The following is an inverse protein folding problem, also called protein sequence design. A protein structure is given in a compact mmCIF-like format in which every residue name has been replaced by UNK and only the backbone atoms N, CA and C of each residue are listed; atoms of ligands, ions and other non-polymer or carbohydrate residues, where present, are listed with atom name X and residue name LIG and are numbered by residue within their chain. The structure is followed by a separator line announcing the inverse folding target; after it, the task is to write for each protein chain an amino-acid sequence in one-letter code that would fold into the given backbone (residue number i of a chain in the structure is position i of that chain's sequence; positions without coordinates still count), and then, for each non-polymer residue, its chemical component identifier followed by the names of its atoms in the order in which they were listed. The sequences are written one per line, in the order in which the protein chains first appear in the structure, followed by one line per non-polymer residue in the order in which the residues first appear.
data_IF_451723948925
#
_entry.id   IF_451723948925
#
_cell.length_a   1.000
_cell.length_b   1.000
_cell.length_c   1.000
_cell.angle_alpha   90.00
_cell.angle_beta   90.00
_cell.angle_gamma   90.00
#
_symmetry.space_group_name_H-M   'P 1'
#
loop_
_entity.id
_entity.type
_entity.pdbx_description
1 polymer ?
#
# COMPACT_ATOMS: atom_id res chain seq x y z
N UNK A 1 1.42 -15.25 17.98
CA UNK A 1 2.77 -15.03 16.71
C UNK A 1 3.76 -16.09 16.85
N UNK A 2 3.72 -16.69 15.89
CA UNK A 2 4.36 -18.07 15.79
C UNK A 2 6.09 -17.68 16.16
N UNK A 3 6.51 -18.23 16.88
CA UNK A 3 8.65 -18.54 16.87
C UNK A 3 9.24 -18.34 15.47
N UNK A 4 8.44 -19.71 14.74
CA UNK A 4 8.64 -20.21 13.52
C UNK A 4 9.05 -18.73 12.97
N UNK A 5 8.00 -17.34 12.68
CA UNK A 5 8.03 -17.01 11.39
C UNK A 5 8.79 -15.97 11.54
N UNK A 6 8.99 -15.60 13.34
CA UNK A 6 10.54 -14.47 13.69
C UNK A 6 11.80 -15.31 13.07
N UNK A 7 12.02 -16.44 13.01
CA UNK A 7 13.15 -17.35 12.81
C UNK A 7 13.13 -17.74 11.51
N UNK A 8 12.15 -17.58 10.67
CA UNK A 8 12.68 -17.76 8.91
C UNK A 8 12.69 -16.72 8.48
N UNK A 9 12.23 -15.36 8.73
CA UNK A 9 12.60 -14.49 8.63
C UNK A 9 14.09 -14.04 8.97
N UNK A 10 14.70 -14.07 9.85
CA UNK A 10 15.99 -13.86 10.46
C UNK A 10 16.43 -15.27 10.00
N UNK A 11 16.38 -16.18 9.09
CA UNK A 11 17.24 -17.25 8.45
C UNK A 11 17.74 -16.59 7.30
N UNK A 12 16.67 -15.81 6.48
CA UNK A 12 16.89 -15.23 5.02
C UNK A 12 17.95 -14.04 5.50
N UNK A 13 17.95 -13.27 6.26
CA UNK A 13 19.04 -12.37 6.55
C UNK A 13 20.98 -12.78 6.66
N UNK A 14 20.74 -14.19 6.79
CA UNK A 14 22.36 -14.95 6.91
C UNK A 14 22.84 -15.51 5.78
N UNK A 15 22.28 -15.84 4.94
CA UNK A 15 23.04 -16.24 4.18
C UNK A 15 22.38 -14.96 2.84
N UNK A 16 22.49 -13.81 2.64
CA UNK A 16 23.30 -12.38 2.00
C UNK A 16 24.29 -12.73 1.43
N UNK A 17 24.27 -13.28 0.27
CA UNK A 17 25.74 -12.96 -0.44
C UNK A 17 25.36 -11.44 -0.63
N UNK A 18 26.76 -10.78 -0.38
CA UNK A 18 26.85 -9.29 -0.33
C UNK A 18 26.83 -8.68 -2.23
N UNK A 19 25.44 -8.53 -2.23
CA UNK A 19 25.14 -8.00 -3.65
C UNK A 19 25.08 -6.17 -3.24
N UNK A 20 25.34 -5.73 -3.93
CA UNK A 20 26.08 -4.12 -3.39
C UNK A 20 23.96 -3.75 -4.02
N UNK A 21 24.16 -2.77 -3.24
CA UNK A 21 22.53 -2.04 -2.99
C UNK A 21 22.55 -1.30 -4.55
N UNK A 22 21.24 -1.28 -5.24
CA UNK A 22 21.18 -0.66 -6.73
C UNK A 22 21.63 1.04 -6.69
N UNK A 23 21.86 1.11 -7.72
CA UNK A 23 22.35 2.54 -7.97
C UNK A 23 21.09 3.01 -8.01
N UNK A 24 19.97 3.55 -7.53
CA UNK A 24 18.65 4.68 -7.43
C UNK A 24 19.35 4.99 -5.95
N UNK A 25 19.20 6.40 -5.46
CA UNK A 25 19.17 7.46 -4.25
C UNK A 25 18.12 6.66 -3.33
N UNK A 26 18.80 6.83 -1.89
CA UNK A 26 18.05 6.46 -1.21
C UNK A 26 16.70 7.05 -0.78
N UNK A 27 15.64 6.28 -0.34
CA UNK A 27 14.39 6.92 -0.03
C UNK A 27 13.66 6.53 -1.45
N UNK A 28 14.01 6.46 -2.69
CA UNK A 28 13.17 7.23 -3.96
C UNK A 28 12.49 5.43 -4.11
N UNK A 29 12.92 4.28 -3.70
CA UNK A 29 11.99 3.09 -3.75
C UNK A 29 10.35 3.30 -3.20
N UNK A 30 10.39 4.58 -2.54
CA UNK A 30 9.06 4.54 -1.57
C UNK A 30 9.32 3.47 -0.73
N UNK A 31 8.28 3.62 0.00
CA UNK A 31 8.14 2.21 0.87
C UNK A 31 6.87 1.12 0.18
N UNK A 32 6.20 0.43 0.80
CA UNK A 32 5.35 -0.43 0.37
C UNK A 32 3.91 -0.23 1.28
N UNK A 33 3.14 -0.37 0.44
CA UNK A 33 1.56 -0.19 0.51
C UNK A 33 0.77 -1.07 1.10
N UNK A 34 -0.23 -1.21 2.13
CA UNK A 34 -1.25 -2.07 2.78
C UNK A 34 -1.13 -3.11 1.40
N UNK A 35 -1.48 -2.49 0.12
CA UNK A 35 -1.91 -3.70 -1.09
C UNK A 35 -0.31 -4.10 -2.05
N UNK A 36 0.59 -4.07 -1.07
CA UNK A 36 2.18 -4.58 -1.38
C UNK A 36 3.03 -3.99 -2.78
N UNK A 37 2.27 -3.16 -3.39
CA UNK A 37 2.71 -2.38 -4.68
C UNK A 37 3.67 -1.15 -3.82
N UNK A 38 5.05 -0.74 -4.79
CA UNK A 38 5.79 0.40 -4.17
C UNK A 38 5.33 1.37 -3.71
N UNK A 39 5.12 2.13 -3.01
CA UNK A 39 4.45 4.05 -3.08
C UNK A 39 4.65 4.40 -1.49
N UNK A 40 3.66 5.11 -1.15
CA UNK A 40 3.59 5.24 0.75
C UNK A 40 2.89 4.34 0.90
N UNK A 41 2.33 4.90 2.49
CA UNK A 41 1.44 3.68 2.92
C UNK A 41 0.23 2.94 2.80
N UNK A 42 -0.83 4.65 1.88
CA UNK A 42 -1.90 4.13 1.60
C UNK A 42 -2.82 3.95 -0.39
N UNK A 43 -1.35 4.49 -0.92
CA UNK A 43 -1.26 4.92 -1.99
C UNK A 43 -0.27 4.57 -3.22
N UNK A 44 -0.41 3.65 -4.13
CA UNK A 44 0.96 3.13 -4.91
C UNK A 44 1.77 4.52 -5.92
N UNK A 45 2.70 4.37 -6.14
CA UNK A 45 3.34 5.16 -6.96
C UNK A 45 3.98 4.75 -8.34
N UNK A 46 4.28 5.91 -8.57
CA UNK A 46 4.78 4.87 -10.24
C UNK A 46 6.48 4.11 -9.54
N UNK A 47 6.88 4.83 -8.74
CA UNK A 47 8.27 3.73 -8.21
C UNK A 47 7.96 2.80 -8.15
N UNK A 48 9.08 1.62 -8.18
CA UNK A 48 8.79 0.15 -8.22
C UNK A 48 10.07 -0.32 -6.78
N UNK A 49 9.20 -1.07 -6.26
CA UNK A 49 10.09 -1.92 -5.36
C UNK A 49 11.83 -1.93 -5.37
N UNK A 50 12.44 -1.87 -4.36
CA UNK A 50 13.92 -2.08 -3.99
C UNK A 50 14.54 -0.55 -5.07
N UNK A 51 15.59 -1.09 -4.59
CA UNK A 51 16.71 -0.26 -5.58
C UNK A 51 17.56 -0.60 -6.49
N UNK A 52 17.39 -1.64 -7.39
CA UNK A 52 17.25 -2.22 -8.84
C UNK A 52 17.36 -1.05 -10.11
N UNK A 53 18.42 -1.09 -11.08
CA UNK A 53 18.37 0.16 -12.40
C UNK A 53 18.13 -0.87 -13.43
N UNK A 54 18.66 -0.36 -14.53
CA UNK A 54 18.26 -0.99 -15.39
C UNK A 54 18.25 -2.55 -15.84
N UNK A 55 19.33 -3.11 -15.32
CA UNK A 55 20.21 -4.01 -15.70
C UNK A 55 20.27 -4.96 -14.18
N UNK A 56 19.55 -4.60 -13.32
CA UNK A 56 19.35 -4.84 -11.96
C UNK A 56 18.06 -5.42 -11.54
N UNK A 57 17.77 -6.43 -10.52
CA UNK A 57 16.69 -6.79 -9.74
C UNK A 57 16.77 -6.26 -8.31
N UNK A 58 15.73 -5.80 -8.20
CA UNK A 58 15.19 -5.44 -6.60
C UNK A 58 14.34 -6.12 -5.92
N UNK A 59 13.85 -5.70 -4.56
CA UNK A 59 12.79 -6.44 -4.07
C UNK A 59 12.66 -5.75 -2.51
N UNK A 60 11.40 -6.26 -2.28
CA UNK A 60 11.24 -6.02 -1.01
C UNK A 60 10.22 -6.99 -0.24
N UNK A 61 10.37 -7.46 1.10
CA UNK A 61 9.86 -8.10 1.98
C UNK A 61 9.28 -6.62 3.10
N UNK A 62 7.86 -6.90 3.46
CA UNK A 62 7.19 -6.13 4.05
C UNK A 62 6.29 -6.44 5.52
N UNK A 63 6.06 -6.08 6.28
CA UNK A 63 4.83 -5.82 7.70
C UNK A 63 4.14 -4.62 7.86
N UNK A 64 3.27 -4.54 7.85
CA UNK A 64 2.83 -3.36 8.45
C UNK A 64 1.16 -3.93 9.34
N UNK A 65 1.63 -2.89 10.70
CA UNK A 65 0.48 -3.17 10.81
C UNK A 65 -0.14 -1.34 11.34
N UNK A 66 -1.77 -1.47 11.37
CA UNK A 66 -2.50 -0.48 11.43
C UNK A 66 -3.57 -0.93 12.50
N UNK A 67 -4.04 -0.03 13.59
CA UNK A 67 -4.60 -0.38 14.88
C UNK A 67 -5.61 1.34 15.19
N UNK A 68 -6.69 0.98 14.52
CA UNK A 68 -7.59 2.16 14.84
C UNK A 68 -8.86 2.20 16.45
N UNK A 69 -7.89 1.38 16.93
CA UNK A 69 -8.99 1.28 18.79
C UNK A 69 -9.81 0.00 17.98
N UNK A 70 -11.06 -0.04 17.50
CA UNK A 70 -11.60 -0.73 16.71
C UNK A 70 -11.33 -1.91 16.00
N UNK A 71 -10.60 -1.57 14.83
CA UNK A 71 -10.51 -2.56 14.23
C UNK A 71 -8.66 -2.39 14.30
N UNK A 72 -8.16 -3.82 13.77
CA UNK A 72 -6.55 -4.14 13.63
C UNK A 72 -6.32 -4.74 12.04
N UNK A 73 -5.54 -4.14 11.49
CA UNK A 73 -5.49 -4.49 10.01
C UNK A 73 -3.31 -5.18 10.12
N UNK A 74 -3.41 -6.45 9.88
CA UNK A 74 -2.05 -6.80 9.87
C UNK A 74 -1.96 -7.14 8.57
N UNK A 75 -0.65 -6.38 7.63
CA UNK A 75 -0.45 -6.81 6.52
C UNK A 75 0.59 -7.15 6.14
N UNK A 76 0.99 -8.23 5.50
CA UNK A 76 2.89 -8.72 4.93
C UNK A 76 2.56 -9.12 3.52
N UNK A 77 4.11 -8.81 2.84
CA UNK A 77 4.32 -9.48 1.50
C UNK A 77 5.26 -9.58 1.52
N UNK A 78 5.77 -9.45 0.30
CA UNK A 78 7.14 -9.07 -0.76
C UNK A 78 6.58 -8.60 -2.45
N UNK A 79 7.56 -7.90 -2.65
CA UNK A 79 7.55 -7.22 -3.74
C UNK A 79 8.81 -7.42 -4.83
N UNK A 80 8.82 -7.78 -5.80
CA UNK A 80 10.03 -8.26 -7.12
C UNK A 80 10.12 -6.54 -8.05
N UNK A 81 11.27 -6.16 -8.24
CA UNK A 81 11.39 -5.55 -9.45
C UNK A 81 12.26 -6.10 -10.70
N UNK A 82 11.94 -6.05 -11.99
CA UNK A 82 13.24 -6.45 -13.26
C UNK A 82 13.25 -5.42 -13.59
N UNK A 83 15.27 -5.07 -13.52
CA UNK A 83 15.21 -4.16 -14.34
C UNK A 83 14.60 -2.66 -14.25
N UNK A 84 14.20 -2.28 -13.48
CA UNK A 84 13.80 -1.15 -12.87
C UNK A 84 12.26 -0.85 -14.31
N UNK A 85 11.83 -1.68 -14.65
CA UNK A 85 10.55 -1.52 -15.22
C UNK A 85 9.55 -2.45 -15.26
N UNK A 86 9.55 -3.92 -14.22
CA UNK A 86 8.35 -4.75 -14.49
C UNK A 86 8.73 -4.56 -12.24
N UNK A 87 7.24 -4.58 -11.86
CA UNK A 87 7.43 -4.93 -10.44
C UNK A 87 5.74 -6.11 -10.11
N UNK A 88 6.53 -7.55 -9.77
CA UNK A 88 5.38 -8.11 -9.19
C UNK A 88 5.47 -8.15 -7.52
N UNK A 89 4.15 -8.32 -6.94
CA UNK A 89 4.01 -8.14 -5.92
C UNK A 89 2.90 -9.09 -5.20
N UNK A 90 2.91 -9.82 -4.08
CA UNK A 90 2.12 -10.07 -2.79
C UNK A 90 1.56 -9.92 -1.92
N UNK A 91 0.72 -9.73 -1.57
CA UNK A 91 0.00 -9.30 -0.36
C UNK A 91 -0.77 -9.99 0.45
N UNK A 92 -0.46 -10.21 1.66
CA UNK A 92 -2.17 -11.06 2.80
C UNK A 92 -2.46 -9.70 3.94
N UNK A 93 -3.51 -9.37 3.81
CA UNK A 93 -4.39 -8.72 4.44
C UNK A 93 -5.26 -9.13 5.26
N UNK A 94 -4.98 -8.87 7.34
CA UNK A 94 -5.75 -9.67 7.59
C UNK A 94 -6.49 -8.65 8.58
N UNK A 95 -7.79 -7.89 8.65
CA UNK A 95 -8.10 -7.50 9.33
C UNK A 95 -8.85 -7.68 10.64
N UNK A 96 -8.85 -7.41 11.83
CA UNK A 96 -9.45 -8.53 12.83
C UNK A 96 -10.76 -7.23 13.13
N UNK A 97 -11.66 -7.50 12.79
CA UNK A 97 -12.88 -6.65 13.50
C UNK A 97 -13.69 -6.27 14.84
N UNK A 98 -12.85 -6.76 15.92
CA UNK A 98 -12.97 -6.48 16.85
C UNK A 98 -14.27 -6.55 17.89
N UNK A 99 -14.63 -5.41 18.21
CA UNK A 99 -15.83 -5.50 18.73
C UNK A 99 -16.73 -5.73 17.88
N UNK A 100 -16.82 -5.08 16.66
CA UNK A 100 -17.87 -5.38 15.98
C UNK A 100 -18.14 -6.81 15.42
N UNK A 101 -17.46 -7.75 15.49
CA UNK A 101 -17.78 -9.34 15.60
C UNK A 101 -19.01 -9.56 16.66
N UNK A 102 -18.58 -9.05 18.06
CA UNK A 102 -19.57 -9.64 19.05
C UNK A 102 -20.62 -8.60 19.11
N UNK A 103 -20.78 -7.34 18.88
CA UNK A 103 -22.18 -7.05 18.55
C UNK A 103 -23.03 -6.97 17.90
N UNK A 104 -22.43 -7.82 16.25
CA UNK A 104 -23.16 -7.86 15.43
C UNK A 104 -23.35 -9.63 15.25
N UNK A 105 -23.04 -10.34 15.78
CA UNK A 105 -23.03 -11.75 15.75
C UNK A 105 -22.29 -12.39 15.07
N UNK A 106 -21.23 -11.80 14.40
CA UNK A 106 -20.84 -12.14 12.94
C UNK A 106 -19.93 -13.83 12.85
N UNK A 107 -19.95 -14.23 12.31
CA UNK A 107 -19.12 -15.52 12.17
C UNK A 107 -17.98 -15.48 12.18
N UNK A 108 -17.12 -14.69 11.68
CA UNK A 108 -15.58 -14.79 11.51
C UNK A 108 -15.22 -13.64 11.93
N UNK A 109 -14.06 -13.55 13.23
CA UNK A 109 -13.59 -12.30 13.96
C UNK A 109 -12.92 -11.61 12.93
N UNK A 110 -12.57 -12.73 11.46
CA UNK A 110 -10.80 -11.81 10.74
C UNK A 110 -11.22 -12.09 9.39
N UNK A 111 -11.12 -10.66 8.95
CA UNK A 111 -11.57 -10.53 7.46
C UNK A 111 -10.19 -10.82 6.70
N UNK A 112 -9.73 -11.66 5.64
CA UNK A 112 -8.28 -11.83 5.00
C UNK A 112 -8.52 -11.89 3.35
N UNK A 113 -7.63 -10.80 2.35
CA UNK A 113 -7.81 -10.87 1.81
C UNK A 113 -6.26 -11.27 0.98
N UNK A 114 -6.10 -11.65 0.02
CA UNK A 114 -4.95 -11.89 -0.99
C UNK A 114 -4.82 -10.90 -2.22
N UNK A 115 -3.28 -10.29 -2.63
CA UNK A 115 -3.41 -9.29 -3.45
C UNK A 115 -2.49 -9.82 -4.39
N UNK A 116 -2.62 -9.62 -5.45
CA UNK A 116 -1.27 -9.99 -6.36
C UNK A 116 -1.52 -8.99 -7.44
N UNK A 117 -0.18 -8.54 -7.51
CA UNK A 117 0.16 -7.32 -7.86
C UNK A 117 1.25 -6.94 -9.28
N UNK A 118 0.84 -6.60 -10.41
CA UNK A 118 1.62 -6.09 -11.44
C UNK A 118 2.00 -4.74 -11.70
N UNK A 119 2.94 -4.23 -11.69
CA UNK A 119 2.61 -2.81 -12.31
C UNK A 119 4.33 -2.20 -13.08
N UNK A 120 3.82 -2.04 -14.58
CA UNK A 120 4.42 -1.90 -15.42
C UNK A 120 5.24 -0.01 -15.36
N UNK A 121 6.33 0.53 -15.13
CA UNK A 121 7.04 1.77 -15.55
C UNK A 121 7.40 2.11 -17.20
N UNK A 122 6.23 2.65 -17.72
CA UNK A 122 6.07 3.26 -19.16
C UNK A 122 7.19 4.30 -19.67
N UNK A 123 7.31 5.13 -18.93
CA UNK A 123 8.30 6.33 -19.38
C UNK A 123 8.71 7.21 -18.31
N UNK A 124 9.67 8.06 -18.39
CA UNK A 124 10.00 8.94 -17.73
C UNK A 124 10.69 8.82 -16.61
N UNK A 125 11.40 9.78 -15.81
CA UNK A 125 11.84 9.57 -14.65
C UNK A 125 12.05 10.31 -13.07
N UNK A 126 12.10 9.68 -12.13
CA UNK A 126 11.84 10.53 -10.97
C UNK A 126 12.38 11.88 -10.84
N UNK A 127 13.46 11.93 -11.45
CA UNK A 127 14.32 12.86 -11.02
C UNK A 127 14.83 13.36 -12.15
N UNK A 128 15.34 12.65 -13.52
CA UNK A 128 16.41 13.43 -14.27
C UNK A 128 15.68 13.72 -15.54
N UNK A 129 14.57 13.18 -15.97
CA UNK A 129 13.59 13.55 -16.88
C UNK A 129 12.74 14.76 -16.79
N UNK A 130 12.25 15.19 -17.97
CA UNK A 130 11.71 16.38 -17.76
C UNK A 130 9.94 15.78 -17.71
N UNK A 131 10.18 14.67 -18.52
CA UNK A 131 8.32 13.92 -17.88
C UNK A 131 8.53 13.16 -16.25
N UNK A 132 7.47 13.11 -15.99
CA UNK A 132 7.20 12.56 -14.65
C UNK A 132 7.89 11.05 -15.05
N UNK A 133 7.85 9.98 -13.66
CA UNK A 133 7.43 8.51 -14.30
C UNK A 133 6.46 8.25 -14.23
N UNK A 134 5.62 7.26 -15.32
CA UNK A 134 4.96 7.28 -15.10
C UNK A 134 4.69 5.67 -15.07
N UNK A 135 3.44 4.86 -14.86
CA UNK A 135 3.61 3.53 -14.45
C UNK A 135 2.04 3.33 -14.08
N UNK A 136 1.49 1.94 -14.99
CA UNK A 136 0.66 1.46 -15.21
C UNK A 136 0.91 0.11 -13.99
N UNK A 137 -0.75 -0.31 -13.24
CA UNK A 137 -0.66 -1.17 -12.40
C UNK A 137 -2.63 -2.13 -12.67
N UNK A 138 -2.30 -3.26 -12.18
CA UNK A 138 -2.86 -4.05 -11.57
C UNK A 138 -2.93 -5.04 -10.74
N UNK A 139 -4.02 -4.75 -9.91
CA UNK A 139 -3.68 -5.79 -8.58
C UNK A 139 -5.42 -6.68 -8.45
N UNK A 140 -5.40 -8.30 -8.78
CA UNK A 140 -5.68 -8.76 -8.66
C UNK A 140 -5.93 -9.39 -7.08
N UNK A 141 -7.13 -9.30 -6.24
CA UNK A 141 -7.85 -8.98 -4.73
C UNK A 141 -8.55 -10.18 -4.45
N UNK A 142 -8.60 -10.93 -4.02
CA UNK A 142 -9.84 -11.91 -3.35
C UNK A 142 -9.63 -11.97 -1.97
N UNK A 143 -10.80 -11.60 -1.72
CA UNK A 143 -11.34 -12.00 -0.07
C UNK A 143 -11.44 -13.25 0.01
N UNK A 144 -11.08 -13.67 1.08
CA UNK A 144 -11.01 -15.35 1.48
C UNK A 144 -12.71 -15.47 3.14
N UNK A 145 -12.66 -14.49 2.67
CA UNK A 145 -14.14 -14.92 3.96
C UNK A 145 -15.38 -13.93 3.82
N UNK A 146 -15.63 -14.81 2.82
CA UNK A 146 -16.70 -13.47 1.91
C UNK A 146 -18.38 -13.76 2.33
N UNK A 147 -18.78 -14.33 3.46
CA UNK A 147 -19.74 -14.47 4.07
C UNK A 147 -20.52 -13.07 4.99
N UNK A 148 -19.22 -12.20 5.80
CA UNK A 148 -19.88 -10.63 6.43
C UNK A 148 -19.82 -10.31 4.71
N UNK A 149 -19.37 -9.89 3.76
CA UNK A 149 -19.03 -9.14 2.60
C UNK A 149 -20.65 -9.12 2.09
N UNK A 150 -21.05 -10.35 1.55
CA UNK A 150 -21.80 -10.47 1.12
C UNK A 150 -22.91 -10.24 2.22
N UNK A 151 -23.42 -10.95 3.42
CA UNK A 151 -24.34 -10.46 3.92
C UNK A 151 -24.49 -8.44 4.08
N UNK A 152 -23.38 -7.95 3.92
CA UNK A 152 -23.27 -6.38 3.80
C UNK A 152 -23.92 -5.93 2.32
N UNK A 153 -24.00 -6.90 1.95
CA UNK A 153 -24.31 -6.34 -0.16
C UNK A 153 -23.13 -6.66 -0.89
N UNK A 154 -22.07 -7.19 -0.63
CA UNK A 154 -21.11 -7.05 -2.04
C UNK A 154 -21.53 -8.54 -2.88
N UNK A 155 -21.52 -7.69 -3.68
CA UNK A 155 -21.32 -9.21 -4.88
C UNK A 155 -20.56 -9.93 -5.29
N UNK A 156 -19.43 -9.84 -5.33
CA UNK A 156 -18.05 -10.48 -5.34
C UNK A 156 -17.04 -10.78 -4.21
N UNK A 157 -16.50 -11.75 -4.52
CA UNK A 157 -15.11 -12.33 -3.24
C UNK A 157 -13.90 -11.56 -3.91
N UNK A 158 -13.65 -11.78 -5.50
CA UNK A 158 -12.53 -11.22 -5.99
C UNK A 158 -13.10 -10.25 -7.62
N UNK A 159 -12.05 -9.29 -7.36
CA UNK A 159 -11.65 -8.58 -8.70
C UNK A 159 -10.28 -8.15 -9.00
N UNK A 160 -10.39 -7.13 -10.05
CA UNK A 160 -8.60 -6.57 -10.37
C UNK A 160 -9.24 -5.16 -10.31
N UNK A 161 -8.49 -4.72 -9.28
CA UNK A 161 -8.00 -2.76 -9.51
C UNK A 161 -7.10 -2.11 -10.75
N UNK A 162 -7.26 -1.56 -11.69
CA UNK A 162 -6.52 -0.90 -12.78
C UNK A 162 -5.96 0.11 -12.15
N UNK A 163 -4.58 0.68 -12.06
CA UNK A 163 -4.29 2.29 -11.52
C UNK A 163 -3.43 2.71 -13.05
N UNK A 164 -3.27 3.80 -12.96
CA UNK A 164 -2.02 4.56 -13.49
C UNK A 164 -1.69 5.74 -12.39
N UNK A 165 -0.15 5.29 -12.53
CA UNK A 165 0.36 6.41 -11.35
C UNK A 165 1.39 7.49 -12.05
N UNK A 166 1.57 8.51 -11.72
CA UNK A 166 2.82 9.62 -12.24
C UNK A 166 3.14 9.94 -11.30
N UNK A 167 4.59 10.11 -11.16
CA UNK A 167 5.61 10.78 -9.44
C UNK A 167 6.97 10.91 -10.16
N UNK A 168 7.29 12.26 -9.56
CA UNK A 168 8.47 13.56 -9.49
C UNK A 168 8.91 14.09 -8.23
N UNK A 169 10.13 14.00 -8.59
CA UNK A 169 10.87 14.45 -7.60
C UNK A 169 11.31 15.70 -7.95
N UNK A 170 11.24 16.80 -6.81
CA UNK A 170 11.51 18.18 -7.34
C UNK A 170 12.56 17.96 -6.32
N UNK A 171 13.84 18.63 -7.00
CA UNK A 171 15.43 18.71 -6.09
C UNK A 171 15.35 20.35 -5.13
N UNK A 172 15.45 20.58 -4.21
CA UNK A 172 15.17 21.59 -3.53
C UNK A 172 14.20 22.63 -3.61
N UNK A 173 13.30 22.04 -3.74
CA UNK A 173 11.85 22.59 -4.30
C UNK A 173 11.06 23.76 -3.33
N UNK A 174 11.52 22.92 -2.28
CA UNK A 174 10.79 23.21 -0.54
C UNK A 174 11.55 24.10 0.53
N UNK A 175 12.52 24.74 0.62
CA UNK A 175 13.37 25.85 1.49
C UNK A 175 14.50 24.84 1.72
N UNK A 176 14.81 24.74 -0.16
CA UNK A 176 16.40 23.33 0.23
C UNK A 176 16.08 22.27 0.08
N UNK A 177 14.80 21.71 0.52
CA UNK A 177 14.51 20.16 0.45
C UNK A 177 13.69 19.97 -0.62
N UNK A 178 14.07 18.14 -0.96
CA UNK A 178 13.42 17.74 -1.72
C UNK A 178 11.92 17.70 -1.42
N UNK A 179 11.07 17.89 -2.99
CA UNK A 179 9.48 17.47 -3.00
C UNK A 179 9.08 16.64 -3.76
N UNK A 180 8.84 15.27 -3.26
CA UNK A 180 8.39 14.24 -3.70
C UNK A 180 6.14 14.43 -4.01
N UNK A 181 5.94 14.26 -5.32
CA UNK A 181 4.66 14.63 -5.46
C UNK A 181 4.22 13.26 -6.04
N UNK A 182 3.25 12.66 -6.06
CA UNK A 182 2.40 11.59 -6.57
C UNK A 182 1.02 11.44 -7.00
N UNK A 183 0.40 11.62 -8.35
CA UNK A 183 -0.95 11.32 -8.45
C UNK A 183 -1.20 9.64 -9.14
N UNK A 184 -2.37 9.49 -8.61
CA UNK A 184 -3.04 7.99 -9.11
C UNK A 184 -4.55 7.97 -9.60
N UNK A 185 -4.41 7.72 -10.76
CA UNK A 185 -5.77 7.32 -10.81
C UNK A 185 -5.85 5.64 -10.97
N UNK A 186 -7.33 5.48 -10.20
CA UNK A 186 -7.55 4.09 -10.10
C UNK A 186 -9.20 3.72 -10.52
N UNK A 187 -9.29 2.22 -11.44
CA UNK A 187 -10.46 2.00 -11.89
C UNK A 187 -10.79 0.67 -11.08
N UNK A 188 -12.09 1.10 -9.63
CA UNK A 188 -12.23 -0.10 -9.08
C UNK A 188 -13.50 0.22 -9.17
N UNK A 189 -13.77 -0.65 -8.04
CA UNK A 189 -15.22 -1.38 -7.11
C UNK A 189 -15.12 -1.87 -5.92
N UNK A 190 -13.78 -2.00 -5.27
CA UNK A 190 -13.25 -2.35 -4.17
C UNK A 190 -13.66 -1.61 -2.62
N UNK A 191 -14.76 -2.37 -1.97
CA UNK A 191 -15.69 -1.94 -0.79
C UNK A 191 -14.69 -1.83 -0.14
N UNK A 192 -13.70 -1.29 1.00
CA UNK A 192 -13.33 -0.97 1.97
C UNK A 192 -11.38 -1.47 1.43
N UNK A 193 -11.28 -1.31 0.20
CA UNK A 193 -9.90 -1.60 -0.84
C UNK A 193 -9.95 -3.69 -0.80
N UNK A 194 -11.13 -3.84 -1.12
CA UNK A 194 -11.85 -5.01 -0.95
C UNK A 194 -11.89 -6.22 0.17
N UNK A 195 -11.53 -5.59 1.40
CA UNK A 195 -11.79 -6.49 2.55
C UNK A 195 -13.25 -6.58 2.49
N UNK A 196 -13.87 -5.60 2.31
CA UNK A 196 -15.45 -6.25 2.40
C UNK A 196 -16.34 -6.32 1.15
N UNK A 197 -14.76 -6.96 0.03
CA UNK A 197 -15.84 -7.48 -0.81
C UNK A 197 -15.96 -6.85 -2.09
N UNK A 198 -16.12 -6.90 -3.39
CA UNK A 198 -16.69 -5.89 -4.43
C UNK A 198 -17.38 -5.70 -5.53
N UNK A 199 -18.24 -4.41 -5.17
CA UNK A 199 -19.42 -3.86 -6.40
C UNK A 199 -19.95 -4.39 -4.93
N UNK A 200 -21.52 -3.68 -5.14
CA UNK A 200 -22.60 -4.16 -3.79
C UNK A 200 -23.86 -3.55 -4.97
N UNK A 201 -24.76 -4.12 -3.72
CA UNK A 201 -26.10 -3.71 -3.21
C UNK A 201 -26.67 -2.04 -4.35
N UNK A 202 -25.80 -1.14 -4.14
CA UNK A 202 -26.25 0.47 -4.54
C UNK A 202 -25.25 0.23 -6.02
N UNK A 203 -24.39 0.39 -5.75
CA UNK A 203 -23.41 -0.03 -7.07
C UNK A 203 -22.93 -1.26 -7.43
N UNK A 204 -22.68 -1.91 -8.13
CA UNK A 204 -22.14 -2.61 -9.11
C UNK A 204 -20.78 -2.45 -10.53
N UNK A 205 -21.13 -1.30 -10.63
CA UNK A 205 -19.90 -0.80 -11.74
C UNK A 205 -18.15 -0.45 -10.47
N UNK A 206 -17.45 -0.14 -11.78
CA UNK A 206 -15.90 0.24 -11.70
C UNK A 206 -16.34 1.77 -11.32
N UNK A 207 -15.62 2.17 -10.43
CA UNK A 207 -15.48 4.22 -10.35
C UNK A 207 -14.24 4.45 -10.81
N UNK A 208 -14.16 5.73 -11.66
CA UNK A 208 -12.50 6.19 -10.98
C UNK A 208 -12.50 7.34 -10.31
N UNK A 209 -11.53 6.72 -9.35
CA UNK A 209 -10.95 7.16 -8.00
C UNK A 209 -9.66 8.02 -8.25
N UNK A 210 -9.25 9.43 -7.53
CA UNK A 210 -8.52 10.13 -7.56
C UNK A 210 -7.61 9.72 -6.07
N UNK A 211 -6.43 9.64 -6.30
CA UNK A 211 -4.83 9.05 -4.86
C UNK A 211 -3.96 9.90 -4.86
N UNK A 212 -3.54 10.80 -4.24
CA UNK A 212 -2.63 11.44 -3.83
C UNK A 212 -1.54 11.26 -3.28
N UNK A 213 -0.20 11.68 -3.28
CA UNK A 213 0.66 11.96 -2.23
C UNK A 213 1.62 13.05 -2.49
N UNK A 214 1.81 13.36 -1.27
CA UNK A 214 3.16 14.53 -1.07
C UNK A 214 4.06 14.46 -0.46
N UNK A 215 5.25 14.56 -0.38
CA UNK A 215 6.21 13.94 0.94
C UNK A 215 7.56 14.93 0.63
N UNK A 216 8.17 14.76 1.63
CA UNK A 216 9.14 15.99 1.95
C UNK A 216 10.10 15.08 2.39
N UNK A 217 11.58 15.23 1.63
CA UNK A 217 12.81 14.69 1.94
C UNK A 217 13.56 15.85 3.00
N UNK A 218 13.41 15.67 4.50
CA UNK A 218 13.96 16.55 4.96
C UNK A 218 16.00 15.79 5.06
N UNK A 219 16.15 14.87 4.91
CA UNK A 219 17.35 14.18 4.92
C UNK A 219 17.48 13.25 3.94
N UNK A 220 18.72 12.54 3.39
CA UNK A 220 18.59 11.70 2.57
C UNK A 220 17.94 10.11 3.63
N UNK A 221 17.53 10.45 4.89
CA UNK A 221 17.78 9.25 5.54
C UNK A 221 15.84 9.50 6.42
N UNK A 222 15.14 10.92 5.97
CA UNK A 222 14.11 11.26 6.60
C UNK A 222 13.12 11.74 5.67
N UNK A 223 11.96 11.41 5.72
CA UNK A 223 11.19 11.78 5.04
C UNK A 223 9.23 11.97 5.77
N UNK A 224 9.03 13.10 5.00
CA UNK A 224 7.66 13.39 5.92
C UNK A 224 6.73 13.30 4.72
N UNK A 225 5.37 13.04 4.89
CA UNK A 225 4.49 12.88 4.00
C UNK A 225 2.74 12.69 4.44
N UNK A 226 2.05 13.03 3.10
CA UNK A 226 1.08 12.87 3.42
C UNK A 226 0.22 12.40 2.58
N UNK A 227 -1.25 11.55 2.54
CA UNK A 227 -1.56 10.77 1.38
C UNK A 227 -3.12 11.44 1.49
N UNK A 228 -3.84 10.90 0.38
CA UNK A 228 -4.96 10.84 -0.10
C UNK A 228 -5.47 9.99 -0.86
N UNK A 229 -6.47 9.45 -0.25
CA UNK A 229 -7.32 7.92 -1.38
C UNK A 229 -8.96 8.31 -1.36
N UNK A 230 -9.54 8.06 -2.46
CA UNK A 230 -10.97 8.00 -2.59
C UNK A 230 -11.36 6.53 -2.86
N UNK A 231 -12.44 6.22 -2.34
CA UNK A 231 -12.85 5.15 -1.78
C UNK A 231 -14.64 5.00 -2.72
N UNK A 232 -14.86 3.87 -3.50
CA UNK A 232 -16.54 4.06 -4.10
C UNK A 232 -17.21 3.79 -2.75
N UNK A 233 -18.81 4.22 -3.15
CA UNK A 233 -19.70 3.95 -2.45
C UNK A 233 -20.62 2.76 -3.21
N UNK A 234 -20.14 1.55 -2.55
CA UNK A 234 -21.18 0.61 -3.50
C UNK A 234 -22.24 -0.09 -2.71
N UNK A 235 -21.90 0.16 -1.40
CA UNK A 235 -22.51 -0.93 0.03
C UNK A 235 -24.34 0.12 0.34
N UNK A 236 -25.39 -0.28 0.71
CA UNK A 236 -25.90 -0.01 1.23
C UNK A 236 -25.75 0.42 3.07
N UNK A 237 -25.48 -0.57 3.09
CA UNK A 237 -25.01 -1.40 4.82
C UNK A 237 -24.15 0.07 5.18
N UNK A 238 -23.28 0.69 4.52
CA UNK A 238 -22.63 1.65 5.36
C UNK A 238 -21.93 2.62 4.19
N UNK A 239 -21.31 4.03 4.39
CA UNK A 239 -21.40 5.08 3.59
C UNK A 239 -19.53 4.30 3.06
N UNK A 240 -19.29 4.65 2.22
CA UNK A 240 -17.92 4.89 2.70
C UNK A 240 -16.96 6.41 1.97
N UNK A 241 -15.92 6.40 3.32
CA UNK A 241 -15.06 7.68 3.37
C UNK A 241 -13.81 7.40 3.10
N UNK A 242 -13.60 8.42 2.17
CA UNK A 242 -12.45 8.59 1.82
C UNK A 242 -11.12 8.76 2.90
N UNK A 243 -9.92 8.07 2.84
CA UNK A 243 -8.66 7.72 3.28
C UNK A 243 -7.64 8.94 3.27
N UNK A 244 -6.87 9.38 4.11
CA UNK A 244 -6.18 10.12 4.44
C UNK A 244 -4.54 9.55 5.79
N UNK A 245 -3.97 9.89 5.13
CA UNK A 245 -2.62 9.84 6.19
C UNK A 245 -1.62 11.21 6.35
N UNK A 246 -0.92 11.21 7.15
CA UNK A 246 0.19 11.32 7.52
C UNK A 246 1.42 10.72 7.86
N UNK A 247 1.99 10.67 7.44
CA UNK A 247 3.49 9.71 7.57
C UNK A 247 4.47 10.45 8.18
N UNK A 248 5.79 9.75 8.69
CA UNK A 248 7.31 9.76 8.71
C UNK A 248 8.02 8.05 8.16
N UNK A 249 9.28 8.83 7.54
CA UNK A 249 9.78 7.43 7.34
C UNK A 249 10.70 7.76 7.48
N UNK A 250 11.67 6.55 7.89
CA UNK A 250 13.08 6.73 8.50
C UNK A 250 13.93 5.40 7.69
N UNK A 251 14.58 6.11 6.46
CA UNK A 251 15.59 5.00 5.84
C UNK A 251 17.11 5.02 5.94
N UNK A 252 17.39 3.90 7.31
CA UNK A 252 18.90 4.07 7.49
C UNK A 252 19.59 4.03 6.73
N UNK A 253 19.17 2.84 5.60
CA UNK A 253 20.18 2.26 4.64
C UNK A 253 19.51 1.71 3.54
N UNK A 254 19.37 1.63 2.22
CA UNK A 254 18.79 1.00 1.32
C UNK A 254 18.13 -0.47 1.34
N UNK A 255 18.71 -1.48 2.75
CA UNK A 255 18.26 -2.49 3.19
C UNK A 255 17.14 -2.54 4.18
N UNK A 256 16.66 -0.85 4.68
CA UNK A 256 15.84 -1.37 5.59
C UNK A 256 15.34 0.37 5.81
N UNK A 257 13.82 0.15 5.55
CA UNK A 257 12.65 1.03 5.50
C UNK A 257 11.69 0.89 7.20
N UNK A 258 11.48 2.13 7.78
CA UNK A 258 10.63 2.07 8.54
C UNK A 258 9.63 3.39 8.60
N UNK A 259 8.57 3.12 8.67
CA UNK A 259 7.86 3.87 8.24
C UNK A 259 6.22 3.99 9.57
N UNK A 260 6.18 5.53 10.68
CA UNK A 260 4.84 5.30 10.98
C UNK A 260 4.06 6.23 10.88
N UNK A 261 3.05 6.17 10.99
CA UNK A 261 1.75 7.14 10.62
C UNK A 261 0.51 7.04 11.41
N UNK A 262 0.28 8.15 11.15
CA UNK A 262 -1.25 8.51 11.40
C UNK A 262 -2.45 8.21 10.00
N UNK A 263 -3.02 7.75 10.42
CA UNK A 263 -4.34 7.35 9.22
C UNK A 263 -5.60 7.75 9.70
N UNK A 264 -6.42 8.38 9.09
CA UNK A 264 -8.01 8.46 9.21
C UNK A 264 -8.50 7.93 8.10
N UNK A 265 -8.89 6.69 8.47
CA UNK A 265 -10.01 5.88 7.68
C UNK A 265 -11.59 6.67 7.48
N UNK A 266 -11.55 7.56 8.21
CA UNK A 266 -13.19 7.59 8.46
C UNK A 266 -14.11 6.53 8.70
N UNK A 267 -14.99 6.34 8.51
CA UNK A 267 -16.10 5.46 8.61
C UNK A 267 -15.95 3.97 8.12
N UNK A 268 -16.03 2.94 8.69
CA UNK A 268 -15.66 1.62 8.15
C UNK A 268 -16.50 0.97 8.83
N UNK A 269 -17.46 0.09 7.99
CA UNK A 269 -18.68 -0.98 8.10
C UNK A 269 -19.52 0.16 9.42
N UNK A 270 -20.43 0.67 9.15
CA UNK A 270 -20.71 1.62 10.16
C UNK A 270 -19.80 2.28 11.30
N UNK A 271 -18.78 1.91 11.79
CA UNK A 271 -18.20 2.50 12.74
C UNK A 271 -17.48 4.06 12.42
N UNK A 272 -17.83 4.88 12.51
CA UNK A 272 -17.50 5.90 12.46
C UNK A 272 -15.92 6.54 13.35
N UNK A 273 -15.05 7.86 12.54
CA UNK A 273 -13.88 8.04 13.34
C UNK A 273 -12.85 7.12 13.09
N UNK A 274 -12.41 6.05 12.47
CA UNK A 274 -11.24 5.09 12.15
C UNK A 274 -10.48 5.93 11.94
N UNK A 275 -9.81 6.11 13.24
CA UNK A 275 -8.31 7.03 13.08
C UNK A 275 -7.42 6.17 14.13
N UNK A 276 -6.08 6.59 13.73
CA UNK A 276 -5.18 5.55 14.35
C UNK A 276 -3.65 5.40 13.53
N UNK A 277 -3.18 4.74 14.09
CA UNK A 277 -1.41 4.32 13.99
C UNK A 277 -1.44 3.62 13.48
N UNK A 278 -0.12 3.69 12.13
CA UNK A 278 0.43 2.67 11.70
C UNK A 278 1.75 2.56 11.54
N UNK A 279 2.77 1.36 12.01
CA UNK A 279 4.09 1.56 11.23
C UNK A 279 4.40 -0.11 10.77
N UNK A 280 4.74 0.53 9.52
CA UNK A 280 5.67 -0.42 8.29
C UNK A 280 7.14 -0.47 8.41
N UNK A 281 6.98 -2.07 8.59
CA UNK A 281 8.66 -2.50 8.46
C UNK A 281 9.32 -3.15 7.08
N UNK A 282 9.92 -2.33 6.04
CA UNK A 282 10.77 -3.13 5.01
C UNK A 282 12.38 -3.57 5.19
N UNK A 283 11.99 -4.63 4.80
CA UNK A 283 13.63 -4.88 4.24
C UNK A 283 13.97 -5.27 2.54
N UNK A 284 14.30 -4.23 2.08
CA UNK A 284 15.11 -4.32 1.07
C UNK A 284 16.02 -4.69 0.27
N UNK A 285 16.32 -5.41 -1.03
CA UNK A 285 17.20 -5.49 -1.90
C UNK A 285 17.44 -5.14 -3.46
#
# INVERSE_FOLDING_TARGET
MNKILVAAVLAVCSSAVVAQPGGRMLATGGATSIEGAAGGGIVPWAVLSGYGTRDEWGGDVFATRVDTGDYRLDVYGAALSLGNRLELSVARQRLDMGALTKAAGLPHKTLNQDIYGLKLRLFGDLIYDQLPQVALGAQYKRQRNFLVPLIVGAERDSDTDYYIAASRLFMGALGGYNLMLNGTLRYSRANETGLLGFGGDRHDSRSLLKEGSAALLLSPQWVVGLEYREKPDNLSFAGESDWQDLFIGYFPSKRLALVAGWADLGEIATLEDQQGMYLSLQLSY
#
